data_IF_938779644169
#
_entry.id   IF_938779644169
#
_cell.length_a   1.000
_cell.length_b   1.000
_cell.length_c   1.000
_cell.angle_alpha   90.00
_cell.angle_beta   90.00
_cell.angle_gamma   90.00
#
_symmetry.space_group_name_H-M   'P 1'
#
loop_
_entity.id
_entity.type
_entity.pdbx_description
1 polymer ?
#
# COMPACT_ATOMS: atom_id res chain seq x y z
N UNK A 1 -1.05 -11.88 2.28
CA UNK A 1 -1.20 -12.40 3.32
C UNK A 1 0.38 -13.72 3.00
N UNK A 2 1.22 -13.99 4.08
CA UNK A 2 2.39 -14.37 3.48
C UNK A 2 2.36 -15.48 2.60
N UNK A 3 3.15 -15.79 1.64
CA UNK A 3 3.18 -16.46 0.39
C UNK A 3 2.56 -15.77 -0.97
N UNK A 4 1.34 -14.21 -0.54
CA UNK A 4 1.23 -13.68 -1.81
C UNK A 4 1.86 -12.74 -2.30
N UNK A 5 1.61 -12.33 -3.51
CA UNK A 5 2.24 -11.16 -4.19
C UNK A 5 1.81 -9.66 -3.54
N UNK A 6 2.43 -8.97 -3.10
CA UNK A 6 2.26 -7.54 -2.68
C UNK A 6 2.39 -6.74 -4.09
N UNK A 7 1.39 -6.11 -4.13
CA UNK A 7 1.68 -5.14 -5.64
C UNK A 7 0.88 -3.66 -5.93
N UNK A 8 1.84 -3.06 -5.67
CA UNK A 8 1.72 -1.65 -5.22
C UNK A 8 2.14 -0.92 -6.72
N UNK A 9 0.87 -0.03 -7.16
CA UNK A 9 1.05 0.70 -8.52
C UNK A 9 1.03 2.26 -8.25
N UNK A 10 1.45 3.29 -9.23
CA UNK A 10 0.92 4.63 -8.90
C UNK A 10 1.31 5.31 -10.65
N UNK A 11 0.22 6.17 -10.43
CA UNK A 11 0.18 6.84 -11.68
C UNK A 11 1.35 8.40 -11.65
N UNK A 12 2.34 8.62 -12.37
CA UNK A 12 3.32 9.60 -12.85
C UNK A 12 3.24 10.57 -13.57
N UNK A 13 3.39 11.62 -13.21
CA UNK A 13 3.27 13.15 -14.30
C UNK A 13 4.39 13.95 -13.58
N UNK A 14 4.84 14.19 -14.65
CA UNK A 14 4.46 14.35 -16.14
C UNK A 14 5.67 13.30 -17.11
N UNK A 15 5.00 12.84 -18.12
CA UNK A 15 5.25 11.56 -18.74
C UNK A 15 6.66 12.05 -19.78
N UNK A 16 7.64 11.26 -19.85
CA UNK A 16 8.54 11.59 -20.78
C UNK A 16 10.11 12.94 -20.92
N UNK A 17 9.76 12.79 -19.22
CA UNK A 17 11.17 13.67 -19.00
C UNK A 17 11.81 12.64 -18.51
N UNK A 18 13.11 13.03 -19.58
CA UNK A 18 14.49 12.19 -19.63
C UNK A 18 15.20 12.04 -18.82
N UNK A 19 15.14 13.61 -17.82
CA UNK A 19 15.79 13.98 -16.61
C UNK A 19 15.22 13.18 -15.12
N UNK A 20 13.52 12.22 -15.21
CA UNK A 20 13.51 11.70 -14.26
C UNK A 20 13.92 10.46 -13.71
N UNK A 21 14.06 10.32 -12.56
CA UNK A 21 14.77 9.00 -11.87
C UNK A 21 13.45 8.65 -10.55
N UNK A 22 12.90 6.91 -11.11
CA UNK A 22 12.19 6.70 -9.71
C UNK A 22 13.28 5.76 -8.95
N UNK A 23 13.03 5.91 -8.03
CA UNK A 23 13.60 5.32 -6.39
C UNK A 23 12.80 4.45 -5.78
N UNK A 24 12.82 3.26 -5.39
CA UNK A 24 12.14 2.76 -3.91
C UNK A 24 12.59 2.85 -2.95
N UNK A 25 12.41 2.78 -1.94
CA UNK A 25 12.54 3.28 -0.10
C UNK A 25 11.96 1.88 0.57
N UNK A 26 12.34 0.81 1.33
CA UNK A 26 11.66 0.50 2.48
C UNK A 26 12.69 0.88 3.54
N UNK A 27 11.40 1.43 4.54
CA UNK A 27 11.78 1.83 6.06
C UNK A 27 12.57 3.24 6.15
N UNK A 28 12.38 4.12 4.57
CA UNK A 28 13.70 5.23 4.44
C UNK A 28 14.65 5.17 3.86
N UNK A 29 15.04 3.40 3.40
CA UNK A 29 16.39 3.15 3.12
C UNK A 29 16.08 2.41 1.75
N UNK A 30 16.92 3.00 0.87
CA UNK A 30 16.91 2.32 -0.42
C UNK A 30 16.60 0.96 -0.93
N UNK A 31 15.57 0.90 -1.44
CA UNK A 31 14.75 -0.37 -1.41
C UNK A 31 16.19 -1.58 -2.39
N UNK A 32 16.79 -2.41 -1.39
CA UNK A 32 17.89 -3.61 -2.30
C UNK A 32 16.91 -4.10 -3.37
N UNK A 33 17.88 -4.19 -4.46
CA UNK A 33 17.40 -5.63 -5.55
C UNK A 33 17.51 -6.74 -5.06
N UNK A 34 16.23 -7.82 -5.52
CA UNK A 34 16.72 -8.94 -4.86
C UNK A 34 15.65 -9.66 -5.99
N UNK A 35 15.63 -11.00 -5.77
CA UNK A 35 14.75 -11.54 -6.58
C UNK A 35 13.41 -11.73 -6.60
N UNK A 36 13.03 -11.30 -5.32
CA UNK A 36 11.73 -11.10 -5.19
C UNK A 36 11.12 -10.03 -5.32
N UNK A 37 11.78 -8.70 -5.61
CA UNK A 37 11.07 -7.24 -5.89
C UNK A 37 11.21 -7.30 -7.49
N UNK A 38 10.30 -6.92 -7.97
CA UNK A 38 9.98 -6.30 -9.40
C UNK A 38 9.96 -5.09 -9.26
N UNK A 39 10.40 -3.99 -9.95
CA UNK A 39 9.86 -2.68 -10.67
C UNK A 39 9.70 -2.10 -11.46
N UNK A 40 8.96 -1.55 -12.39
CA UNK A 40 8.54 -0.88 -13.49
C UNK A 40 8.32 0.57 -13.04
N UNK A 41 8.67 1.29 -14.74
CA UNK A 41 8.66 2.73 -14.92
C UNK A 41 8.32 2.69 -16.21
N UNK A 42 7.22 2.44 -16.64
CA UNK A 42 6.88 3.00 -17.89
C UNK A 42 5.71 3.94 -18.38
N UNK A 43 5.57 4.35 -19.29
CA UNK A 43 4.01 5.35 -19.97
C UNK A 43 3.36 5.90 -18.63
N UNK A 44 4.09 6.45 -17.63
CA UNK A 44 3.30 7.31 -16.59
C UNK A 44 3.21 6.30 -15.89
N UNK A 45 3.72 4.80 -15.10
CA UNK A 45 2.99 4.39 -14.49
C UNK A 45 4.49 3.96 -13.72
N UNK A 46 4.02 3.63 -12.48
CA UNK A 46 5.40 2.97 -11.25
C UNK A 46 5.04 2.00 -10.69
N UNK A 47 5.67 1.00 -10.93
CA UNK A 47 4.92 -0.72 -10.05
C UNK A 47 5.78 -1.28 -9.13
N UNK A 48 5.55 -1.70 -7.99
CA UNK A 48 6.62 -2.49 -7.38
C UNK A 48 5.89 -3.68 -6.60
N UNK A 49 6.78 -4.66 -6.72
CA UNK A 49 5.96 -5.98 -6.48
C UNK A 49 6.98 -6.51 -5.50
N UNK A 50 6.68 -7.60 -4.52
CA UNK A 50 7.47 -7.94 -3.65
C UNK A 50 6.40 -9.40 -3.77
N UNK A 51 7.33 -10.73 -4.31
CA UNK A 51 6.66 -11.89 -4.64
C UNK A 51 7.50 -12.96 -3.19
N UNK A 52 6.27 -13.48 -2.79
CA UNK A 52 6.21 -14.39 -1.81
C UNK A 52 6.52 -13.56 -0.78
N UNK A 53 5.26 -12.74 -0.14
CA UNK A 53 5.47 -11.63 0.96
C UNK A 53 5.60 -12.80 2.23
N UNK A 54 6.55 -12.18 3.45
CA UNK A 54 6.81 -12.72 4.24
C UNK A 54 6.90 -11.81 5.68
N UNK A 55 6.40 -12.26 6.84
CA UNK A 55 6.79 -10.91 7.89
C UNK A 55 7.23 -10.11 8.16
N UNK A 56 8.76 -10.19 7.50
CA UNK A 56 9.82 -9.41 7.44
C UNK A 56 9.57 -8.32 6.05
N UNK A 57 9.10 -8.39 5.51
CA UNK A 57 8.52 -7.39 4.10
C UNK A 57 7.26 -6.19 5.13
N UNK A 58 7.15 -6.24 6.38
CA UNK A 58 5.72 -5.60 6.64
C UNK A 58 7.16 -4.18 6.45
N UNK A 59 6.35 -3.12 6.29
CA UNK A 59 6.75 -1.73 6.61
C UNK A 59 6.37 -0.97 5.79
N UNK A 60 7.09 0.51 5.70
CA UNK A 60 7.42 1.52 4.34
C UNK A 60 7.87 1.50 3.24
N UNK A 61 6.83 1.48 2.39
CA UNK A 61 7.19 1.65 0.79
C UNK A 61 7.15 2.70 0.47
N UNK A 62 8.44 3.64 -0.08
CA UNK A 62 7.82 4.99 -0.82
C UNK A 62 8.79 4.68 -2.28
N UNK A 63 7.82 5.19 -3.03
CA UNK A 63 8.33 5.65 -4.29
C UNK A 63 8.53 7.07 -4.00
N UNK A 64 9.97 7.37 -5.26
CA UNK A 64 10.32 8.69 -4.95
C UNK A 64 10.68 8.90 -6.38
N UNK A 65 10.00 9.95 -7.03
CA UNK A 65 10.63 10.35 -8.26
C UNK A 65 10.88 11.93 -8.03
N UNK A 66 12.39 12.09 -8.85
CA UNK A 66 13.11 13.25 -8.69
C UNK A 66 13.11 13.64 -10.50
N UNK A 67 13.50 14.56 -10.50
CA UNK A 67 13.69 15.41 -12.23
C UNK A 67 14.31 16.98 -11.73
N UNK A 68 14.77 17.41 -12.71
CA UNK A 68 15.27 18.72 -12.25
C UNK A 68 14.69 20.17 -12.10
N UNK A 69 13.65 19.80 -11.58
CA UNK A 69 13.03 20.94 -11.13
C UNK A 69 12.29 20.56 -9.31
N UNK A 70 12.43 19.12 -9.19
CA UNK A 70 12.44 18.91 -7.79
C UNK A 70 11.77 17.44 -7.61
N UNK A 71 11.27 16.93 -6.16
CA UNK A 71 11.00 15.64 -6.34
C UNK A 71 9.18 15.80 -5.64
N UNK A 72 9.01 14.21 -5.84
CA UNK A 72 7.93 13.85 -5.53
C UNK A 72 7.77 12.35 -4.90
N UNK A 73 7.03 11.92 -3.57
CA UNK A 73 6.91 10.81 -2.84
C UNK A 73 5.65 10.40 -2.69
N UNK A 74 5.30 8.60 -2.60
CA UNK A 74 4.49 8.64 -2.09
C UNK A 74 4.40 7.29 -1.50
N UNK A 75 3.97 7.01 -0.21
CA UNK A 75 4.32 5.87 0.78
C UNK A 75 2.96 5.11 1.13
N UNK A 76 3.28 3.69 1.19
CA UNK A 76 2.27 2.71 1.43
C UNK A 76 3.42 1.88 2.35
N UNK A 77 1.85 1.40 3.45
CA UNK A 77 1.94 0.40 4.66
C UNK A 77 1.88 -0.92 4.00
N UNK A 78 2.87 -1.84 4.24
CA UNK A 78 2.32 -3.59 3.89
C UNK A 78 2.48 -3.72 5.70
N UNK A 79 1.57 -4.91 5.68
CA UNK A 79 1.73 -5.22 7.04
C UNK A 79 1.10 -7.25 6.42
N UNK A 80 2.25 -8.07 6.90
CA UNK A 80 2.12 -9.34 6.26
C UNK A 80 1.72 -10.01 7.84
N UNK A 81 0.93 -10.84 7.81
CA UNK A 81 0.21 -11.38 9.40
C UNK A 81 0.24 -12.99 9.00
N UNK A 82 0.63 -13.20 10.22
CA UNK A 82 1.29 -14.72 10.61
C UNK A 82 0.04 -15.44 10.87
N UNK A 83 -0.37 -15.82 9.86
CA UNK A 83 -2.10 -16.67 10.49
C UNK A 83 -1.63 -18.01 10.87
N UNK A 84 -0.21 -18.65 11.51
CA UNK A 84 -0.16 -19.84 12.07
C UNK A 84 -0.19 -19.27 14.28
N UNK A 85 -0.61 -18.27 13.96
CA UNK A 85 -0.61 -17.49 15.33
C UNK A 85 -2.14 -16.71 15.44
N UNK A 86 -2.95 -17.46 16.74
CA UNK A 86 -4.01 -16.76 16.53
C UNK A 86 -4.21 -14.97 16.29
N UNK A 87 -5.43 -14.81 15.65
CA UNK A 87 -5.55 -13.40 15.28
C UNK A 87 -6.56 -12.38 16.31
N UNK A 88 -6.15 -12.21 17.14
CA UNK A 88 -7.05 -10.91 17.94
C UNK A 88 -7.97 -10.17 16.86
N UNK A 89 -9.29 -10.87 16.99
CA UNK A 89 -10.42 -9.76 16.36
C UNK A 89 -9.98 -7.91 15.69
N UNK A 90 -10.17 -7.31 14.84
CA UNK A 90 -9.58 -6.06 13.95
C UNK A 90 -10.44 -5.90 12.86
N UNK A 91 -10.85 -4.41 13.30
CA UNK A 91 -11.99 -3.80 12.20
C UNK A 91 -11.04 -3.46 11.21
N UNK A 92 -11.80 -3.83 10.16
CA UNK A 92 -11.29 -3.57 9.03
C UNK A 92 -11.66 -2.55 7.75
N UNK A 93 -13.16 -2.00 8.26
CA UNK A 93 -13.53 -0.45 8.30
C UNK A 93 -14.27 -0.30 9.59
N UNK A 94 -14.06 1.46 9.04
CA UNK A 94 -14.39 2.20 10.36
C UNK A 94 -15.57 2.70 10.03
N UNK A 95 -16.45 2.36 10.81
CA UNK A 95 -17.86 2.95 11.04
C UNK A 95 -17.98 4.36 11.15
N UNK A 96 -18.47 4.98 10.14
CA UNK A 96 -18.79 6.02 9.45
C UNK A 96 -19.93 7.02 10.22
N UNK A 97 -19.50 8.06 10.69
CA UNK A 97 -20.21 9.31 11.70
C UNK A 97 -21.58 9.46 10.29
N UNK A 98 -22.59 9.30 10.78
CA UNK A 98 -23.76 9.54 9.83
C UNK A 98 -24.88 11.29 10.03
N UNK A 99 -24.80 12.17 9.42
CA UNK A 99 -25.07 13.44 9.38
C UNK A 99 -26.04 13.79 9.12
N UNK A 100 -26.96 14.97 9.18
CA UNK A 100 -27.95 15.79 8.60
C UNK A 100 -29.71 14.35 8.00
N UNK A 101 -29.41 13.51 9.43
CA UNK A 101 -30.68 12.85 9.09
C UNK A 101 -31.73 14.06 9.77
N UNK A 102 -33.00 13.38 9.25
CA UNK A 102 -34.29 14.22 9.65
C UNK A 102 -35.26 13.02 10.47
N UNK A 103 -36.56 14.16 11.31
CA UNK A 103 -37.23 13.12 11.72
C UNK A 103 -37.83 11.84 10.95
N UNK A 104 -38.03 10.69 11.25
CA UNK A 104 -38.41 9.65 10.54
C UNK A 104 -37.18 9.05 9.53
N UNK A 105 -36.22 9.41 9.44
CA UNK A 105 -35.11 8.82 8.63
C UNK A 105 -34.73 7.54 9.16
N UNK A 106 -34.05 6.78 8.64
CA UNK A 106 -33.21 5.00 8.75
C UNK A 106 -32.11 5.71 8.63
N UNK A 107 -30.88 5.35 9.72
CA UNK A 107 -29.57 4.84 10.25
C UNK A 107 -29.29 3.92 9.77
N UNK A 108 -28.20 3.52 8.57
CA UNK A 108 -27.50 2.14 8.74
C UNK A 108 -26.16 2.29 9.19
N UNK A 109 -25.54 1.57 9.39
CA UNK A 109 -23.81 1.65 10.30
C UNK A 109 -23.36 0.12 9.68
N UNK A 110 -22.34 -0.39 9.00
CA UNK A 110 -21.90 -1.48 9.00
C UNK A 110 -20.14 -1.45 9.08
N UNK A 111 -19.23 -2.16 9.85
CA UNK A 111 -18.14 -2.68 9.84
C UNK A 111 -17.87 -3.91 9.76
N UNK A 112 -16.41 -4.33 9.00
CA UNK A 112 -16.29 -5.42 8.61
C UNK A 112 -15.08 -5.99 10.12
N UNK A 113 -14.82 -7.21 10.42
CA UNK A 113 -14.29 -8.06 11.27
C UNK A 113 -13.27 -8.45 10.67
N UNK A 114 -11.74 -8.94 10.98
CA UNK A 114 -11.02 -10.44 10.86
C UNK A 114 -10.39 -10.69 11.60
N UNK A 115 -10.49 -11.84 12.58
CA UNK A 115 -10.35 -13.37 11.71
C UNK A 115 -12.44 -13.41 11.50
N UNK A 116 -12.88 -13.93 10.64
CA UNK A 116 -14.13 -14.20 10.63
C UNK A 116 -14.20 -15.75 10.99
N UNK A 117 -14.47 -16.26 12.03
CA UNK A 117 -14.51 -17.85 12.06
C UNK A 117 -14.02 -18.04 13.34
N UNK A 118 -14.07 -19.38 14.09
CA UNK A 118 -13.61 -19.91 15.28
C UNK A 118 -12.25 -20.88 14.59
#
# INVERSE_FOLDING_TARGET
>A
SEGEIAHFEASLTPVGDQTMVVEWFYNGKSLEASHRTRTVHAFGMVVLEILGTKIEDSGTYTCRATNKWGQAEISVQLECIDKSKGQKPQFTTQIQNVEGLKDGDSAHFECTLIPVGD
#
